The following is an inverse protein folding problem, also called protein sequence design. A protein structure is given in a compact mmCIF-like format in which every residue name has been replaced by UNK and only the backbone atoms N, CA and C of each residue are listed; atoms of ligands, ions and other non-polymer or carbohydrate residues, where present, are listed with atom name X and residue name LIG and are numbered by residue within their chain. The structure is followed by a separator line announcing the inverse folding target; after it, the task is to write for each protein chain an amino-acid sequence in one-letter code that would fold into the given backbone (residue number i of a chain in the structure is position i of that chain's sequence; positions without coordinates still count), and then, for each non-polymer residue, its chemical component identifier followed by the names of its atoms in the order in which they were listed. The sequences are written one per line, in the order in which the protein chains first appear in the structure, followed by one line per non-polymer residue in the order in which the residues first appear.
data_IF_780063775854
#
_entry.id   IF_780063775854
#
_cell.length_a   1.000
_cell.length_b   1.000
_cell.length_c   1.000
_cell.angle_alpha   90.00
_cell.angle_beta   90.00
_cell.angle_gamma   90.00
#
_symmetry.space_group_name_H-M   'P 1'
#
loop_
_entity.id
_entity.type
_entity.pdbx_description
1 polymer ?
#
# COMPACT_ATOMS: atom_id res chain seq x y z
N UNK A 1 20.07 15.52 -17.04
CA UNK A 1 20.25 13.73 -17.07
C UNK A 1 21.46 13.75 -15.89
N UNK A 2 21.46 13.52 -14.14
CA UNK A 2 22.31 13.59 -13.83
C UNK A 2 22.09 11.96 -13.62
N UNK A 3 24.21 11.75 -13.51
CA UNK A 3 24.26 10.14 -13.23
C UNK A 3 23.80 9.84 -12.03
N UNK A 4 23.40 8.52 -11.88
CA UNK A 4 23.14 7.91 -10.89
C UNK A 4 24.07 7.48 -9.58
N UNK A 5 25.49 8.05 -9.77
CA UNK A 5 26.68 7.77 -9.44
C UNK A 5 27.20 8.80 -7.93
N UNK A 6 26.74 9.97 -8.08
CA UNK A 6 27.02 10.83 -7.28
C UNK A 6 26.24 10.64 -5.49
N UNK A 7 27.48 10.70 -4.42
CA UNK A 7 27.21 10.50 -2.93
C UNK A 7 25.84 11.27 -2.76
N UNK A 8 25.15 10.15 -2.34
CA UNK A 8 23.65 10.35 -1.64
C UNK A 8 24.02 11.25 -0.52
N UNK A 9 23.22 12.64 -0.36
CA UNK A 9 23.33 12.74 1.09
C UNK A 9 22.98 11.82 2.04
N UNK A 10 23.47 12.18 3.46
CA UNK A 10 23.31 10.88 4.25
C UNK A 10 22.27 10.79 5.09
N UNK A 11 21.09 10.68 4.09
CA UNK A 11 20.09 10.25 4.36
C UNK A 11 19.22 9.04 5.11
N UNK A 12 20.58 7.66 4.98
CA UNK A 12 20.42 6.88 5.36
C UNK A 12 20.11 6.72 6.96
N UNK A 13 21.12 7.48 7.67
CA UNK A 13 21.26 8.34 8.96
C UNK A 13 20.18 8.79 9.18
N UNK A 14 18.92 9.22 8.89
CA UNK A 14 17.55 10.08 9.03
C UNK A 14 16.69 8.78 9.48
N UNK A 15 16.71 7.34 9.22
CA UNK A 15 15.93 6.27 9.46
C UNK A 15 16.84 5.85 10.57
N UNK A 16 15.82 4.90 11.81
CA UNK A 16 16.85 3.80 13.07
C UNK A 16 16.86 2.52 12.68
N UNK A 17 17.23 2.69 11.35
CA UNK A 17 17.42 0.86 10.46
C UNK A 17 18.68 0.50 10.40
N UNK A 18 18.77 -0.87 11.07
CA UNK A 18 19.82 -1.46 11.47
C UNK A 18 21.26 -1.37 10.45
N UNK A 19 22.24 -0.78 10.82
CA UNK A 19 23.08 -0.11 9.28
C UNK A 19 23.73 -1.60 8.95
N UNK A 20 23.75 -2.79 9.60
CA UNK A 20 24.30 -3.68 9.37
C UNK A 20 23.86 -5.05 8.18
N UNK A 21 22.45 -4.46 8.09
CA UNK A 21 21.28 -4.69 7.04
C UNK A 21 20.88 -3.92 5.82
N UNK A 22 20.88 -4.59 4.76
CA UNK A 22 20.63 -3.94 3.21
C UNK A 22 19.17 -4.43 3.53
N UNK A 23 18.61 -3.14 3.72
CA UNK A 23 16.70 -3.42 3.66
C UNK A 23 16.36 -2.98 2.83
N UNK A 24 15.76 -3.68 2.29
CA UNK A 24 15.15 -3.55 0.77
C UNK A 24 14.21 -3.80 0.58
N UNK A 25 13.08 -3.99 1.50
CA UNK A 25 11.82 -4.24 1.86
C UNK A 25 10.61 -2.85 2.64
N UNK A 26 11.17 -1.85 2.17
CA UNK A 26 10.10 -0.90 2.74
C UNK A 26 8.47 -1.04 2.13
N UNK A 27 8.25 -1.64 1.23
CA UNK A 27 7.27 -1.95 0.41
C UNK A 27 6.23 -2.87 1.63
N UNK A 28 7.12 -3.50 2.32
CA UNK A 28 6.09 -4.52 3.39
C UNK A 28 5.48 -4.07 4.61
N UNK A 29 5.88 -3.13 5.21
CA UNK A 29 5.74 -2.03 6.36
C UNK A 29 6.17 -1.33 6.77
N UNK A 30 6.72 -0.18 5.92
CA UNK A 30 7.81 0.98 5.57
C UNK A 30 8.66 1.04 6.71
N UNK A 31 9.17 2.23 6.86
CA UNK A 31 10.00 2.48 8.27
C UNK A 31 10.36 3.91 8.14
N UNK A 32 10.13 4.30 9.43
CA UNK A 32 9.97 5.91 9.84
C UNK A 32 10.90 6.65 10.22
N UNK A 33 10.96 7.72 9.90
CA UNK A 33 12.43 8.51 10.13
C UNK A 33 12.41 8.87 11.58
N UNK A 34 13.17 9.08 12.13
CA UNK A 34 13.74 9.69 13.75
C UNK A 34 13.06 10.71 14.14
N UNK A 35 13.12 11.60 13.14
CA UNK A 35 12.05 13.04 13.50
C UNK A 35 10.26 13.00 13.58
N UNK A 36 9.96 11.69 12.42
CA UNK A 36 8.60 11.99 12.55
C UNK A 36 8.53 10.96 14.26
N UNK A 37 9.40 9.75 14.16
CA UNK A 37 9.36 9.04 15.46
C UNK A 37 9.32 9.93 16.62
N UNK A 38 10.30 11.00 17.10
CA UNK A 38 10.12 12.16 18.02
C UNK A 38 9.40 12.60 18.27
N UNK A 39 8.27 12.99 17.16
CA UNK A 39 7.25 13.66 17.23
C UNK A 39 6.00 12.86 17.85
N UNK A 40 6.46 11.59 17.37
CA UNK A 40 5.09 10.79 18.31
C UNK A 40 5.11 10.49 19.51
N UNK A 41 6.53 10.33 20.04
CA UNK A 41 6.81 10.47 21.22
C UNK A 41 6.96 11.10 22.23
N UNK A 42 6.87 12.36 21.63
CA UNK A 42 6.54 13.75 22.46
C UNK A 42 4.70 13.72 22.42
N UNK A 43 3.58 13.33 21.32
CA UNK A 43 2.28 13.72 21.50
C UNK A 43 1.93 12.37 22.57
N UNK A 44 2.30 11.21 22.49
CA UNK A 44 2.36 10.34 23.78
C UNK A 44 2.47 10.84 24.80
N UNK A 45 3.67 11.95 25.39
CA UNK A 45 3.75 12.33 26.85
C UNK A 45 2.49 12.96 27.17
N UNK A 46 1.89 13.72 25.91
CA UNK A 46 1.58 14.92 26.06
C UNK A 46 0.39 14.46 26.16
N UNK A 47 -0.56 13.66 25.81
CA UNK A 47 -1.63 12.73 25.92
C UNK A 47 -1.44 11.91 27.10
N UNK A 48 -0.39 11.43 27.61
CA UNK A 48 -0.45 10.90 28.99
C UNK A 48 -0.18 12.04 30.14
N UNK A 49 0.46 12.95 30.28
CA UNK A 49 0.39 13.71 31.10
C UNK A 49 -1.04 14.67 31.39
N UNK A 50 -1.94 14.22 30.50
CA UNK A 50 -3.30 14.87 30.64
C UNK A 50 -4.23 14.62 29.52
N UNK A 51 -4.66 13.00 29.42
CA UNK A 51 -5.74 12.29 29.01
C UNK A 51 -7.06 12.57 28.48
N UNK A 52 -7.35 13.37 29.23
CA UNK A 52 -8.81 14.09 29.20
C UNK A 52 -8.97 15.32 28.30
N UNK A 53 -7.82 15.90 28.73
CA UNK A 53 -7.86 17.18 27.86
C UNK A 53 -7.20 16.52 26.38
N UNK A 54 -6.75 16.25 26.22
CA UNK A 54 -5.88 15.32 24.92
C UNK A 54 -7.22 14.91 23.85
N UNK A 55 -7.57 13.90 24.91
CA UNK A 55 -9.04 12.61 23.96
C UNK A 55 -9.89 13.59 23.76
N UNK A 56 -10.45 14.37 25.40
CA UNK A 56 -12.03 14.74 25.26
C UNK A 56 -12.26 16.08 24.50
N UNK A 57 -11.21 17.15 24.61
CA UNK A 57 -11.32 18.48 24.45
C UNK A 57 -10.84 18.35 23.48
N UNK A 58 -9.69 18.42 22.97
CA UNK A 58 -8.59 18.56 21.99
C UNK A 58 -8.49 17.61 20.63
N UNK A 59 -8.59 16.40 20.59
CA UNK A 59 -8.40 15.86 19.52
C UNK A 59 -9.18 15.96 18.48
N UNK A 60 -10.50 16.50 18.26
CA UNK A 60 -11.06 16.59 17.37
C UNK A 60 -10.40 18.20 16.49
N UNK A 61 -10.09 19.32 16.81
CA UNK A 61 -9.09 20.19 16.56
C UNK A 61 -8.12 19.71 15.89
N UNK A 62 -7.31 18.61 16.61
CA UNK A 62 -6.03 18.25 15.66
C UNK A 62 -6.37 17.66 14.58
N UNK A 63 -7.26 15.60 14.85
CA UNK A 63 -7.93 15.43 13.47
C UNK A 63 -8.31 16.40 12.57
N UNK A 64 -8.43 17.50 12.89
CA UNK A 64 -8.94 18.41 11.62
C UNK A 64 -7.84 18.87 11.10
N UNK A 65 -7.07 19.83 11.71
CA UNK A 65 -5.26 19.94 11.03
C UNK A 65 -4.83 18.88 10.49
N UNK A 66 -4.94 17.17 10.96
CA UNK A 66 -4.06 16.58 10.41
C UNK A 66 -5.03 15.82 8.73
N UNK A 67 -6.10 16.29 8.91
CA UNK A 67 -6.89 15.74 7.92
C UNK A 67 -7.21 16.95 7.02
N UNK A 68 -6.72 17.79 7.13
CA UNK A 68 -6.58 18.94 5.99
C UNK A 68 -5.57 18.48 4.60
N UNK A 69 -4.72 16.92 4.85
CA UNK A 69 -4.37 16.58 3.83
C UNK A 69 -4.94 15.37 3.57
N UNK A 70 -5.77 14.46 4.30
CA UNK A 70 -6.81 13.40 4.15
C UNK A 70 -8.24 13.20 4.67
N UNK A 71 -8.57 12.19 4.03
CA UNK A 71 -10.19 11.69 4.83
C UNK A 71 -10.29 11.23 6.01
N UNK A 72 -11.43 10.41 6.09
CA UNK A 72 -11.30 9.70 7.67
C UNK A 72 -10.06 8.88 7.55
N UNK A 73 -9.29 8.83 9.25
CA UNK A 73 -8.07 8.34 9.98
C UNK A 73 -8.83 6.67 10.11
N UNK A 74 -7.63 5.59 9.69
CA UNK A 74 -8.38 4.07 9.88
C UNK A 74 -6.70 3.19 10.20
N UNK A 75 -6.86 2.18 10.96
CA UNK A 75 -5.17 1.76 11.34
C UNK A 75 -4.40 1.35 9.89
N UNK A 76 -5.06 0.97 9.27
CA UNK A 76 -4.38 0.45 7.81
C UNK A 76 -5.60 0.56 6.82
N UNK A 77 -4.84 0.11 5.26
CA UNK A 77 -5.63 -0.02 4.40
C UNK A 77 -6.59 -1.24 3.99
N UNK A 78 -6.14 -2.43 5.03
CA UNK A 78 -7.45 -3.51 5.43
C UNK A 78 -8.10 -3.29 6.04
N UNK A 79 -7.94 -2.51 6.74
CA UNK A 79 -9.50 -1.96 7.85
C UNK A 79 -10.18 -0.82 7.19
N UNK A 80 -9.69 -0.06 6.42
CA UNK A 80 -10.44 0.88 5.21
C UNK A 80 -11.48 -0.07 4.24
N UNK A 81 -10.62 -1.13 3.12
CA UNK A 81 -11.35 -1.92 2.85
C UNK A 81 -12.57 -2.97 3.62
N UNK A 82 -12.24 -2.89 4.87
CA UNK A 82 -13.12 -3.61 5.67
C UNK A 82 -14.65 -2.88 6.03
N UNK A 83 -13.95 -1.60 6.38
CA UNK A 83 -15.05 -0.86 6.73
C UNK A 83 -16.04 -0.66 5.38
N UNK A 84 -15.48 -0.53 4.31
CA UNK A 84 -16.43 -0.28 2.99
C UNK A 84 -16.78 -1.32 2.57
N UNK A 85 -16.36 -2.69 2.85
CA UNK A 85 -16.99 -3.86 2.09
C UNK A 85 -18.52 -4.55 3.31
N UNK A 86 -17.99 -3.82 4.17
CA UNK A 86 -19.00 -4.19 5.26
C UNK A 86 -19.87 -3.61 5.77
N UNK A 87 -19.88 -2.16 5.28
CA UNK A 87 -20.94 -1.20 5.33
C UNK A 87 -21.89 -1.71 4.42
N UNK A 88 -21.43 -2.49 2.97
CA UNK A 88 -21.88 -2.71 1.73
C UNK A 88 -23.44 -3.30 1.82
N UNK A 89 -24.56 -2.81 0.92
CA UNK A 89 -25.84 -3.24 1.25
C UNK A 89 -25.45 -4.64 0.00
N UNK A 90 -25.04 -5.41 -0.19
CA UNK A 90 -24.96 -6.94 -1.11
C UNK A 90 -25.82 -7.92 -1.07
N UNK A 91 -26.65 -8.30 -2.09
CA UNK A 91 -27.78 -9.48 -2.07
C UNK A 91 -27.62 -10.43 -2.77
N UNK A 92 -27.93 -11.73 -2.46
CA UNK A 92 -28.16 -13.05 -3.15
C UNK A 92 -28.30 -12.98 -5.00
N UNK A 93 -27.28 -13.35 -5.39
CA UNK A 93 -26.97 -12.78 -6.98
C UNK A 93 -26.38 -11.77 -7.67
N UNK A 94 -25.55 -10.94 -6.32
CA UNK A 94 -24.83 -9.61 -7.10
C UNK A 94 -23.70 -10.15 -7.10
N UNK A 95 -22.63 -9.28 -7.59
CA UNK A 95 -20.97 -9.95 -8.10
C UNK A 95 -20.42 -8.57 -7.25
N UNK A 96 -18.92 -9.25 -6.78
CA UNK A 96 -18.36 -8.53 -5.97
C UNK A 96 -16.80 -8.85 -6.87
N UNK A 97 -16.30 -7.79 -8.04
CA UNK A 97 -15.29 -7.78 -8.87
C UNK A 97 -13.81 -7.63 -8.46
N UNK A 98 -12.91 -8.64 -8.68
CA UNK A 98 -11.74 -8.09 -7.90
C UNK A 98 -10.68 -9.01 -9.27
N UNK A 99 -9.21 -8.80 -9.10
CA UNK A 99 -8.37 -9.02 -9.73
C UNK A 99 -7.98 -10.42 -9.20
N UNK A 100 -6.81 -10.96 -9.39
CA UNK A 100 -5.92 -12.67 -8.54
C UNK A 100 -4.83 -11.81 -8.13
N UNK A 101 -4.68 -10.47 -8.82
CA UNK A 101 -3.43 -10.05 -7.90
C UNK A 101 -3.94 -9.38 -6.84
N UNK A 102 -5.03 -9.48 -6.30
CA UNK A 102 -6.30 -8.16 -4.92
C UNK A 102 -5.12 -9.06 -3.33
N UNK A 103 -4.71 -8.31 -2.92
CA UNK A 103 -4.51 -8.40 -1.90
C UNK A 103 -4.86 -9.55 -0.88
N UNK A 104 -4.18 -10.28 -0.20
CA UNK A 104 -5.40 -11.71 0.34
C UNK A 104 -5.75 -10.87 1.36
N UNK A 105 -5.60 -10.29 2.24
CA UNK A 105 -6.37 -9.99 3.29
C UNK A 105 -7.71 -8.98 3.08
N UNK A 106 -7.65 -8.16 1.74
CA UNK A 106 -9.09 -8.05 0.98
C UNK A 106 -9.65 -8.93 0.36
N UNK A 107 -9.18 -9.84 -0.44
CA UNK A 107 -9.63 -10.23 -0.89
C UNK A 107 -10.05 -11.48 0.06
N UNK A 108 -9.91 -12.03 1.31
CA UNK A 108 -10.23 -12.78 2.50
C UNK A 108 -11.92 -11.90 2.98
N UNK A 109 -11.42 -10.43 2.90
CA UNK A 109 -12.54 -9.62 3.19
C UNK A 109 -14.00 -9.75 2.46
N UNK A 110 -13.44 -10.05 0.96
CA UNK A 110 -14.61 -10.23 -0.33
C UNK A 110 -15.35 -11.36 -0.13
N UNK A 111 -14.70 -12.73 -0.02
CA UNK A 111 -15.05 -13.71 0.28
C UNK A 111 -16.25 -13.88 1.53
N UNK A 112 -15.74 -13.49 2.84
CA UNK A 112 -16.25 -12.94 3.71
C UNK A 112 -18.01 -12.42 3.81
N UNK A 113 -17.81 -11.39 3.06
CA UNK A 113 -18.97 -10.55 3.09
C UNK A 113 -19.75 -11.46 1.92
N UNK A 114 -19.25 -11.95 1.01
CA UNK A 114 -20.02 -12.71 0.18
C UNK A 114 -20.26 -13.98 0.38
N UNK A 115 -19.98 -15.01 1.18
CA UNK A 115 -20.44 -15.76 2.04
C UNK A 115 -21.78 -15.60 2.64
N UNK A 116 -21.55 -14.81 3.39
CA UNK A 116 -22.48 -13.40 4.23
C UNK A 116 -23.84 -13.17 3.59
N UNK A 117 -23.85 -12.95 2.35
CA UNK A 117 -24.91 -11.81 1.45
C UNK A 117 -25.01 -12.87 0.67
N UNK A 118 -25.25 -13.97 0.31
CA UNK A 118 -25.37 -14.84 -0.63
C UNK A 118 -24.90 -14.24 -2.14
N UNK A 119 -23.78 -13.69 -2.10
CA UNK A 119 -23.15 -12.29 -3.50
C UNK A 119 -22.00 -13.39 -3.91
N UNK A 120 -21.60 -13.08 -5.14
CA UNK A 120 -20.24 -14.15 -5.85
C UNK A 120 -19.04 -13.15 -5.76
N UNK A 121 -17.83 -13.76 -5.35
CA UNK A 121 -16.92 -13.16 -5.61
C UNK A 121 -16.02 -13.53 -7.23
N UNK A 122 -16.06 -12.36 -8.06
CA UNK A 122 -16.00 -12.32 -9.25
C UNK A 122 -14.06 -12.45 -9.69
N UNK A 123 -13.39 -13.28 -10.05
CA UNK A 123 -12.10 -13.09 -9.81
C UNK A 123 -11.35 -12.95 -11.28
N UNK A 124 -10.97 -12.00 -12.01
CA UNK A 124 -10.41 -11.86 -13.80
C UNK A 124 -8.90 -12.20 -13.08
N UNK A 125 -8.00 -13.29 -13.55
CA UNK A 125 -7.10 -13.30 -13.94
C UNK A 125 -6.36 -12.46 -14.89
N UNK A 126 -5.70 -11.32 -14.78
CA UNK A 126 -4.69 -10.85 -15.18
C UNK A 126 -3.23 -11.26 -16.15
N UNK A 127 -3.16 -10.20 -17.06
CA UNK A 127 -1.97 -11.44 -17.70
C UNK A 127 -0.51 -11.00 -16.99
N UNK A 128 0.21 -12.00 -17.00
CA UNK A 128 1.26 -11.91 -16.37
C UNK A 128 2.49 -12.87 -16.93
N UNK A 129 3.80 -12.48 -17.59
CA UNK A 129 3.37 -10.97 -17.52
C UNK A 129 3.23 -9.92 -18.55
N UNK A 130 3.10 -8.82 -18.33
CA UNK A 130 1.99 -7.87 -18.57
C UNK A 130 2.70 -7.34 -19.84
N UNK A 131 2.28 -7.06 -21.32
CA UNK A 131 2.47 -6.16 -22.02
C UNK A 131 3.02 -5.14 -22.39
N UNK A 132 1.40 -4.54 -21.98
CA UNK A 132 0.72 -3.45 -22.27
C UNK A 132 -0.01 -3.03 -20.89
N UNK A 133 -0.58 -2.19 -20.46
CA UNK A 133 -1.41 -1.29 -19.16
C UNK A 133 -2.83 -1.61 -19.85
N UNK A 134 -2.96 -1.31 -21.17
CA UNK A 134 -4.57 -1.81 -21.77
C UNK A 134 -5.05 -2.92 -21.21
N UNK A 135 -4.37 -4.31 -21.67
CA UNK A 135 -4.71 -5.87 -21.66
C UNK A 135 -4.98 -5.55 -20.27
N UNK A 136 -4.74 -4.71 -18.87
CA UNK A 136 -5.27 -5.21 -17.73
C UNK A 136 -6.72 -4.42 -17.93
N UNK A 137 -6.92 -3.71 -18.33
CA UNK A 137 -7.98 -2.10 -18.37
C UNK A 137 -9.29 -3.70 -19.17
N UNK A 138 -8.48 -3.76 -20.33
CA UNK A 138 -9.74 -4.75 -21.10
C UNK A 138 -10.01 -5.74 -20.22
N UNK A 139 -9.12 -6.35 -19.85
CA UNK A 139 -9.57 -7.93 -18.92
C UNK A 139 -10.22 -7.54 -17.77
N UNK A 140 -10.42 -6.40 -16.94
CA UNK A 140 -10.91 -6.08 -15.93
C UNK A 140 -12.02 -6.09 -16.26
N UNK A 141 -12.44 -4.73 -17.36
CA UNK A 141 -13.33 -4.68 -17.95
C UNK A 141 -14.41 -5.43 -18.48
N UNK A 142 -13.63 -6.73 -19.02
CA UNK A 142 -14.52 -7.57 -19.49
C UNK A 142 -15.02 -9.09 -18.21
N UNK A 143 -14.42 -8.54 -17.70
CA UNK A 143 -14.93 -9.72 -16.18
C UNK A 143 -16.06 -8.99 -15.79
N UNK A 144 -17.10 -7.63 -16.21
CA UNK A 144 -18.17 -6.52 -15.46
C UNK A 144 -19.29 -7.68 -16.08
N UNK A 145 -20.32 -7.58 -15.59
CA UNK A 145 -21.86 -8.20 -15.73
C UNK A 145 -22.76 -7.51 -15.10
N UNK A 146 -24.19 -7.04 -15.57
CA UNK A 146 -25.45 -6.45 -15.00
C UNK A 146 -25.16 -6.53 -13.48
N UNK A 147 -24.88 -7.40 -12.81
CA UNK A 147 -24.93 -7.73 -11.31
C UNK A 147 -23.34 -7.59 -10.50
N UNK A 148 -22.45 -6.98 -11.18
CA UNK A 148 -20.96 -6.39 -10.80
C UNK A 148 -21.62 -5.25 -10.03
N UNK A 149 -21.54 -5.13 -8.81
CA UNK A 149 -22.01 -4.09 -7.79
C UNK A 149 -20.63 -3.44 -7.35
N UNK A 150 -19.30 -3.92 -7.12
CA UNK A 150 -18.40 -3.47 -7.04
C UNK A 150 -17.03 -4.04 -8.19
N UNK A 151 -15.96 -3.16 -7.65
CA UNK A 151 -14.82 -3.72 -8.39
C UNK A 151 -14.00 -3.09 -7.01
N UNK A 152 -12.69 -4.08 -6.53
CA UNK A 152 -12.32 -4.10 -5.75
C UNK A 152 -10.66 -4.19 -6.72
N UNK A 153 -9.95 -2.84 -6.85
CA UNK A 153 -8.32 -2.99 -7.41
C UNK A 153 -7.42 -2.32 -6.59
N UNK A 154 -6.34 -3.03 -6.55
CA UNK A 154 -5.26 -3.01 -6.07
C UNK A 154 -4.70 -1.56 -6.63
N UNK A 155 -4.20 -0.25 -6.13
CA UNK A 155 -3.54 0.87 -7.04
C UNK A 155 -2.21 0.39 -7.35
N UNK A 156 -1.34 -0.24 -6.81
CA UNK A 156 0.18 -0.85 -6.57
C UNK A 156 0.28 -2.22 -6.09
N UNK A 157 -0.19 -3.32 -7.30
CA UNK A 157 -0.35 -4.98 -6.36
C UNK A 157 1.08 -5.18 -5.55
N UNK A 158 0.47 -6.04 -4.62
CA UNK A 158 1.59 -6.20 -3.14
C UNK A 158 2.96 -7.42 -4.04
N UNK A 159 1.90 -8.65 -4.62
CA UNK A 159 3.43 -9.73 -4.78
C UNK A 159 4.02 -9.22 -6.16
N UNK A 160 3.39 -8.23 -7.12
CA UNK A 160 3.72 -8.14 -8.29
C UNK A 160 3.93 -6.75 -9.02
N UNK A 161 4.13 -5.91 -7.55
CA UNK A 161 4.76 -4.53 -7.37
C UNK A 161 4.46 -3.55 -8.86
N UNK A 162 2.89 -4.08 -9.28
CA UNK A 162 2.47 -3.20 -10.78
C UNK A 162 1.55 -2.08 -10.09
N UNK A 163 1.90 -0.74 -10.44
CA UNK A 163 1.38 0.09 -10.80
C UNK A 163 0.11 0.10 -11.77
N UNK A 164 -1.21 -0.24 -11.21
CA UNK A 164 -2.29 -0.69 -12.33
C UNK A 164 -2.69 0.60 -13.25
N UNK A 165 -3.48 0.86 -14.05
CA UNK A 165 -3.62 1.82 -15.02
C UNK A 165 -5.11 2.57 -14.43
N UNK A 166 -4.95 2.73 -12.79
CA UNK A 166 -6.11 3.34 -12.03
C UNK A 166 -7.09 3.87 -12.44
N UNK A 167 -6.65 4.86 -13.34
CA UNK A 167 -7.84 5.91 -13.56
C UNK A 167 -8.42 5.19 -14.62
N UNK A 168 -7.98 4.99 -15.99
CA UNK A 168 -8.71 4.19 -16.99
C UNK A 168 -9.93 3.61 -16.72
N UNK A 169 -9.23 2.20 -15.35
CA UNK A 169 -9.97 1.45 -14.78
C UNK A 169 -11.44 2.14 -14.59
N UNK A 170 -11.11 3.31 -13.42
CA UNK A 170 -12.30 4.00 -12.00
C UNK A 170 -13.37 4.43 -13.77
N UNK A 171 -12.76 4.93 -14.69
CA UNK A 171 -13.45 5.41 -16.01
C UNK A 171 -14.50 4.90 -16.44
N UNK A 172 -13.76 3.41 -17.10
CA UNK A 172 -14.20 2.36 -17.53
C UNK A 172 -15.37 1.41 -16.97
N UNK A 173 -15.31 1.45 -15.72
CA UNK A 173 -16.31 0.67 -14.58
C UNK A 173 -17.32 1.85 -14.08
N UNK A 174 -17.18 2.90 -13.89
CA UNK A 174 -17.84 4.45 -13.06
C UNK A 174 -19.06 4.18 -14.78
N UNK A 175 -18.37 4.16 -16.07
CA UNK A 175 -19.34 4.23 -17.66
C UNK A 175 -20.08 3.26 -17.47
N UNK A 176 -19.76 1.76 -16.79
CA UNK A 176 -20.50 1.18 -16.87
C UNK A 176 -21.80 0.70 -15.04
N UNK A 177 -21.73 1.33 -14.46
CA UNK A 177 -22.30 1.59 -13.34
C UNK A 177 -21.99 0.91 -12.39
N UNK A 178 -20.29 0.25 -12.24
CA UNK A 178 -19.63 -0.08 -11.30
C UNK A 178 -19.08 0.67 -10.57
N UNK A 179 -19.29 0.62 -9.31
CA UNK A 179 -18.48 1.79 -8.03
C UNK A 179 -17.12 0.63 -7.96
N UNK A 180 -15.91 1.73 -7.57
CA UNK A 180 -14.60 1.11 -7.63
C UNK A 180 -14.14 1.45 -6.13
N UNK A 181 -13.57 0.46 -5.20
CA UNK A 181 -13.27 0.39 -4.43
C UNK A 181 -11.26 0.07 -4.20
N UNK A 182 -10.75 1.44 -4.14
CA UNK A 182 -9.13 1.30 -4.81
C UNK A 182 -8.67 0.93 -3.54
N UNK A 183 -8.08 -0.41 -3.44
CA UNK A 183 -6.40 -0.25 -2.30
C UNK A 183 -5.46 0.21 -2.36
N UNK A 184 -5.27 1.19 -2.25
CA UNK A 184 -4.24 2.00 -2.46
C UNK A 184 -3.09 2.03 -1.46
N UNK A 185 -3.19 0.90 -0.46
CA UNK A 185 -2.08 0.76 0.59
C UNK A 185 -0.66 0.77 0.05
N UNK A 186 -0.20 0.94 -1.09
CA UNK A 186 1.14 1.27 -1.87
C UNK A 186 1.43 2.56 -2.20
N UNK A 187 -0.21 3.34 -2.25
CA UNK A 187 -0.09 4.55 -3.35
C UNK A 187 -0.08 5.97 -3.07
N UNK A 188 -0.12 6.47 -1.66
CA UNK A 188 0.71 7.48 -1.00
C UNK A 188 1.88 7.80 -0.40
N UNK A 189 2.43 8.49 -1.44
CA UNK A 189 3.82 8.85 -1.48
C UNK A 189 4.66 7.89 -2.49
N UNK A 190 4.16 7.20 -3.53
CA UNK A 190 5.15 6.44 -4.37
C UNK A 190 4.74 6.83 -5.73
N UNK A 191 3.47 7.11 -5.88
CA UNK A 191 2.37 7.68 -7.07
C UNK A 191 1.87 8.82 -6.90
N UNK A 192 1.86 10.10 -7.68
CA UNK A 192 0.82 11.20 -7.72
C UNK A 192 -0.55 10.88 -7.46
N UNK A 193 -1.20 11.40 -6.41
CA UNK A 193 -2.73 11.28 -5.96
C UNK A 193 -3.18 13.13 -5.78
N UNK A 194 -4.76 12.40 -6.68
CA UNK A 194 -5.35 13.10 -6.50
C UNK A 194 -6.73 12.88 -6.74
N UNK A 195 -7.32 12.05 -5.05
CA UNK A 195 -8.81 11.33 -5.35
C UNK A 195 -9.74 11.93 -5.54
N UNK A 196 -9.99 13.12 -5.95
CA UNK A 196 -11.19 14.06 -6.38
C UNK A 196 -11.25 13.61 -7.67
N UNK A 197 -10.06 13.67 -8.29
CA UNK A 197 -9.98 13.48 -9.88
C UNK A 197 -9.74 13.00 -10.01
N UNK A 198 -9.49 11.14 -9.54
CA UNK A 198 -9.65 9.94 -9.94
C UNK A 198 -11.09 9.15 -9.76
N UNK A 199 -12.20 10.13 -8.99
CA UNK A 199 -13.10 9.54 -9.02
C UNK A 199 -13.98 8.50 -8.26
N UNK A 200 -12.99 7.75 -7.94
CA UNK A 200 -13.33 6.36 -7.31
C UNK A 200 -14.19 6.67 -5.97
N UNK A 201 -15.20 5.82 -6.02
CA UNK A 201 -16.12 5.35 -5.01
C UNK A 201 -15.57 5.78 -3.69
N UNK A 202 -14.68 4.58 -3.63
CA UNK A 202 -13.91 4.40 -2.18
C UNK A 202 -12.35 4.54 -2.67
N UNK A 203 -11.27 5.06 -1.85
CA UNK A 203 -9.73 4.76 -2.18
C UNK A 203 -9.15 4.71 -0.43
N UNK A 204 -8.46 3.86 -0.12
CA UNK A 204 -7.66 3.05 1.31
C UNK A 204 -6.55 3.06 0.98
N UNK A 205 -5.74 4.28 1.65
CA UNK A 205 -4.17 4.22 1.47
C UNK A 205 -3.51 3.89 2.90
N UNK A 206 -2.12 3.59 3.40
CA UNK A 206 -1.29 3.71 4.27
C UNK A 206 -0.22 4.56 4.23
N UNK A 207 -0.37 5.45 5.33
CA UNK A 207 0.27 6.30 5.30
C UNK A 207 1.73 5.87 5.97
N UNK A 208 1.40 4.51 6.85
CA UNK A 208 2.95 4.22 7.23
C UNK A 208 3.87 3.29 6.43
N UNK A 209 3.71 3.67 5.52
CA UNK A 209 4.58 2.76 3.68
C UNK A 209 4.95 4.12 3.54
N UNK A 210 4.68 4.51 2.30
CA UNK A 210 5.62 5.30 1.69
C UNK A 210 5.35 6.91 2.03
N UNK A 211 4.56 7.36 2.81
CA UNK A 211 4.66 8.66 3.83
C UNK A 211 5.46 8.45 5.05
N UNK A 212 6.28 7.33 5.59
CA UNK A 212 6.88 6.87 6.14
C UNK A 212 6.19 7.16 7.76
N UNK A 213 4.92 7.47 7.49
CA UNK A 213 4.06 7.69 9.19
C UNK A 213 4.46 6.14 9.96
N UNK A 214 4.67 6.57 11.55
CA UNK A 214 4.56 5.64 12.30
C UNK A 214 3.15 4.45 12.17
N UNK A 215 3.58 3.30 12.17
CA UNK A 215 2.63 1.91 12.18
C UNK A 215 1.23 2.11 12.60
N UNK A 216 0.00 1.63 12.41
CA UNK A 216 -1.15 2.14 12.50
C UNK A 216 -2.14 3.78 12.12
N UNK A 217 -1.30 4.15 11.13
CA UNK A 217 -2.03 4.99 10.60
C UNK A 217 -1.84 4.96 8.80
N UNK A 218 -3.38 5.63 8.82
CA UNK A 218 -3.85 4.95 7.67
C UNK A 218 -5.24 6.02 7.22
N UNK A 219 -5.40 6.22 5.87
CA UNK A 219 -6.46 6.91 5.67
C UNK A 219 -7.92 6.12 4.69
N UNK A 220 -9.37 6.53 4.71
CA UNK A 220 -10.28 5.85 3.91
C UNK A 220 -11.00 7.41 2.97
N UNK A 221 -10.53 7.51 2.19
CA UNK A 221 -11.36 8.44 1.30
C UNK A 221 -12.62 7.89 0.37
N UNK A 222 -13.93 8.45 1.15
CA UNK A 222 -15.42 8.11 0.86
C UNK A 222 -16.03 9.26 0.02
N UNK A 223 -15.82 9.01 -1.23
CA UNK A 223 -16.84 9.68 -2.38
C UNK A 223 -17.98 9.99 -1.65
N UNK A 224 -18.51 11.74 -1.19
CA UNK A 224 -19.50 12.58 -0.48
C UNK A 224 -20.46 11.32 -0.82
N UNK A 225 -21.15 11.02 -1.99
CA UNK A 225 -22.48 10.82 -2.29
C UNK A 225 -23.38 8.97 -1.67
N UNK A 226 -21.82 8.82 -1.06
CA UNK A 226 -21.01 7.16 -0.61
C UNK A 226 -21.12 7.25 0.69
N UNK A 227 -20.72 8.30 1.40
CA UNK A 227 -20.64 8.65 3.15
C UNK A 227 -21.18 8.67 3.95
N UNK A 228 -22.85 8.61 3.91
CA UNK A 228 -23.93 7.94 4.86
C UNK A 228 -23.79 6.61 4.66
N UNK A 229 -23.46 5.74 4.29
CA UNK A 229 -23.91 3.93 4.00
C UNK A 229 -22.25 4.07 4.55
N UNK A 230 -21.89 4.12 4.62
CA UNK A 230 -20.16 4.03 5.35
C UNK A 230 -19.71 3.66 6.43
N UNK A 231 -19.73 2.97 7.75
CA UNK A 231 -19.74 3.16 8.93
C UNK A 231 -18.07 2.30 9.16
N UNK A 232 -17.52 2.70 10.36
CA UNK A 232 -16.46 2.23 11.00
C UNK A 232 -16.60 1.10 11.44
N UNK A 233 -15.79 0.11 11.40
CA UNK A 233 -15.78 -1.26 12.26
C UNK A 233 -16.09 -1.58 13.08
N UNK A 234 -15.36 -0.52 14.30
CA UNK A 234 -16.49 -0.37 15.59
C UNK A 234 -16.71 0.87 15.64
N UNK A 235 -18.03 0.39 15.82
CA UNK A 235 -19.35 1.54 16.26
C UNK A 235 -18.98 1.88 17.61
N UNK A 236 -19.26 3.01 17.69
CA UNK A 236 -18.68 4.17 19.20
C UNK A 236 -19.59 5.10 19.60
N UNK A 237 -19.17 6.24 20.13
CA UNK A 237 -19.95 7.02 20.92
C UNK A 237 -19.70 8.35 19.32
N UNK A 238 -19.36 8.09 18.23
CA UNK A 238 -19.34 8.75 17.24
C UNK A 238 -20.87 8.81 16.92
N UNK A 239 -21.54 7.41 16.72
CA UNK A 239 -22.97 7.27 16.32
C UNK A 239 -23.63 8.04 16.56
N UNK A 240 -23.83 8.66 18.32
CA UNK A 240 -24.73 9.30 18.74
C UNK A 240 -24.48 10.83 18.69
N UNK A 241 -22.74 10.82 18.39
CA UNK A 241 -22.43 12.45 18.51
C UNK A 241 -23.07 13.96 17.63
N UNK A 242 -23.42 14.87 18.15
CA UNK A 242 -23.76 15.69 17.28
C UNK A 242 -22.83 17.22 17.53
N UNK A 243 -22.32 17.27 16.92
CA UNK A 243 -21.31 18.50 16.64
C UNK A 243 -21.38 19.14 15.45
N UNK A 244 -22.03 20.34 15.47
CA UNK A 244 -21.97 21.62 14.27
C UNK A 244 -20.89 21.47 13.10
N UNK A 245 -20.71 21.48 11.93
CA UNK A 245 -19.99 21.33 10.92
C UNK A 245 -19.63 19.97 10.65
N UNK A 246 -19.91 18.75 11.56
CA UNK A 246 -19.25 17.64 11.26
C UNK A 246 -20.56 16.74 10.87
N UNK A 247 -20.28 16.07 9.66
CA UNK A 247 -20.95 14.88 9.05
C UNK A 247 -21.07 13.69 9.91
N UNK A 248 -21.77 12.72 9.83
CA UNK A 248 -22.22 11.55 10.91
C UNK A 248 -20.97 10.82 10.15
N UNK A 249 -20.73 10.39 9.27
CA UNK A 249 -19.22 9.74 8.50
C UNK A 249 -17.72 10.45 9.54
N UNK A 250 -18.11 11.94 9.60
CA UNK A 250 -16.53 11.83 10.24
C UNK A 250 -16.61 11.63 11.37
N UNK A 251 -17.60 12.11 12.39
CA UNK A 251 -17.86 11.49 13.80
C UNK A 251 -17.77 10.11 13.83
N UNK A 252 -18.36 9.42 13.45
CA UNK A 252 -18.29 7.54 13.66
C UNK A 252 -16.37 7.60 13.54
N UNK A 253 -15.96 8.14 12.31
CA UNK A 253 -14.59 7.23 12.31
C UNK A 253 -14.01 8.41 13.05
N UNK A 254 -13.92 9.12 14.16
CA UNK A 254 -12.98 9.98 14.94
C UNK A 254 -13.09 9.52 15.62
N UNK A 255 -14.37 8.89 16.41
CA UNK A 255 -14.52 7.93 17.53
C UNK A 255 -14.54 6.95 17.49
N UNK A 256 -13.62 5.76 17.54
CA UNK A 256 -13.78 4.59 17.55
C UNK A 256 -13.94 3.79 19.16
N UNK A 257 -13.58 4.68 19.95
CA UNK A 257 -13.10 4.32 20.90
C UNK A 257 -12.31 3.93 21.58
N UNK A 258 -11.65 4.42 22.37
CA UNK A 258 -10.14 4.92 23.45
C UNK A 258 -8.73 4.08 22.88
N UNK A 259 -8.27 5.04 21.98
CA UNK A 259 -7.18 4.65 21.34
C UNK A 259 -5.89 5.57 21.32
N UNK A 260 -4.97 5.33 20.93
CA UNK A 260 -3.69 5.66 20.62
C UNK A 260 -3.91 6.97 19.02
N UNK A 261 -4.50 7.89 18.88
CA UNK A 261 -4.15 8.92 17.49
C UNK A 261 -3.05 9.62 17.12
N UNK A 262 -2.04 9.27 17.93
CA UNK A 262 -0.72 10.12 17.63
C UNK A 262 -0.04 9.30 16.49
N UNK A 263 -0.13 7.96 15.45
CA UNK A 263 0.53 8.09 14.48
C UNK A 263 -0.19 8.79 13.34
N UNK A 264 -1.72 9.36 13.59
CA UNK A 264 -2.59 10.21 12.78
C UNK A 264 -1.70 11.47 12.63
N UNK A 265 -1.92 12.00 13.70
CA UNK A 265 -1.50 13.52 14.15
C UNK A 265 -0.02 13.66 13.61
N UNK A 266 1.08 12.57 13.27
CA UNK A 266 1.80 13.05 12.36
C UNK A 266 2.35 13.03 11.17
N UNK A 267 0.74 13.03 10.70
CA UNK A 267 0.68 12.50 8.89
C UNK A 267 0.90 13.54 8.29
N UNK A 268 0.79 14.72 8.77
CA UNK A 268 1.24 16.05 8.26
C UNK A 268 3.08 16.70 7.86
N UNK A 269 3.41 16.38 8.99
CA UNK A 269 4.78 16.61 9.33
C UNK A 269 5.40 15.52 8.37
N UNK A 270 5.11 14.11 8.32
CA UNK A 270 5.84 13.56 7.73
C UNK A 270 5.52 13.65 6.32
N UNK A 271 4.43 14.36 5.79
CA UNK A 271 4.47 14.92 4.56
C UNK A 271 5.17 16.01 3.67
N UNK A 272 5.66 17.36 5.05
CA UNK A 272 6.10 18.18 5.00
C UNK A 272 7.54 17.76 5.25
N UNK A 273 8.18 17.19 6.36
CA UNK A 273 9.25 16.28 6.11
C UNK A 273 10.13 15.89 4.69
N UNK A 274 9.47 14.94 4.55
CA UNK A 274 10.00 13.83 3.09
C UNK A 274 10.08 14.75 2.09
N UNK A 275 8.77 15.88 1.94
CA UNK A 275 8.60 16.49 0.44
C UNK A 275 9.83 17.83 0.82
N UNK A 276 10.34 18.01 2.10
CA UNK A 276 11.69 18.78 2.00
C UNK A 276 12.98 17.89 1.96
N UNK A 277 13.11 17.27 1.97
CA UNK A 277 14.36 16.10 1.56
C UNK A 277 14.79 16.30 0.86
N UNK A 278 14.17 16.14 -0.51
CA UNK A 278 14.91 16.55 -1.95
C UNK A 278 14.65 17.81 -2.41
N UNK A 279 15.73 18.53 -3.53
CA UNK A 279 15.45 19.40 -4.47
C UNK A 279 14.08 19.03 -5.13
N UNK A 280 13.28 20.18 -5.12
CA UNK A 280 11.92 19.58 -6.29
C UNK A 280 10.78 19.05 -5.46
N UNK A 281 11.25 18.23 -4.40
CA UNK A 281 9.82 17.78 -3.45
C UNK A 281 9.12 16.37 -3.56
N UNK A 282 7.81 16.06 -3.38
CA UNK A 282 7.62 15.09 -3.85
C UNK A 282 8.09 14.64 -5.29
N UNK A 283 7.72 15.00 -6.29
CA UNK A 283 7.42 14.31 -7.70
C UNK A 283 9.13 14.33 -7.50
N UNK A 284 9.90 14.96 -7.16
CA UNK A 284 11.79 14.58 -7.29
C UNK A 284 11.96 13.31 -6.66
N UNK A 285 11.84 13.13 -5.49
CA UNK A 285 11.42 12.06 -4.52
C UNK A 285 11.32 10.52 -5.29
N UNK A 286 9.86 10.63 -5.76
CA UNK A 286 8.73 9.53 -5.98
C UNK A 286 9.85 9.18 -7.55
N UNK A 287 10.55 10.08 -8.48
CA UNK A 287 10.93 10.27 -9.72
C UNK A 287 12.62 9.24 -9.57
N UNK A 288 13.09 9.70 -8.52
CA UNK A 288 14.45 8.92 -7.92
C UNK A 288 14.19 7.89 -7.42
N UNK A 289 13.25 7.39 -6.53
CA UNK A 289 12.65 6.47 -6.30
C UNK A 289 12.91 5.02 -7.02
N UNK A 290 11.78 5.57 -8.56
CA UNK A 290 11.43 5.23 -9.18
C UNK A 290 12.71 4.48 -10.25
N UNK A 291 13.49 5.41 -10.12
CA UNK A 291 14.73 5.33 -11.58
C UNK A 291 15.70 4.30 -10.37
N UNK A 292 16.11 4.45 -9.25
CA UNK A 292 16.64 3.17 -8.41
C UNK A 292 15.89 1.90 -8.29
N UNK A 293 14.48 1.54 -8.35
CA UNK A 293 13.86 0.54 -8.72
C UNK A 293 13.79 0.22 -9.90
N UNK A 294 13.99 0.54 -10.95
CA UNK A 294 14.08 0.51 -12.44
C UNK A 294 15.61 -0.38 -13.00
N UNK A 295 16.46 0.97 -12.24
CA UNK A 295 18.03 0.22 -12.53
C UNK A 295 17.80 -1.05 -11.49
N UNK A 296 17.49 -1.18 -10.49
CA UNK A 296 17.64 -2.38 -9.65
C UNK A 296 17.09 -3.61 -10.33
N UNK A 297 15.90 -3.18 -11.19
CA UNK A 297 15.10 -4.11 -11.28
C UNK A 297 15.93 -5.11 -12.86
N UNK A 298 16.47 -4.02 -13.39
CA UNK A 298 17.15 -4.36 -14.71
C UNK A 298 18.65 -5.68 -14.22
N UNK A 299 19.01 -4.97 -12.92
CA UNK A 299 20.36 -5.96 -12.61
C UNK A 299 19.76 -7.24 -12.31
N UNK A 300 18.91 -7.24 -11.39
CA UNK A 300 18.12 -8.89 -10.72
C UNK A 300 17.48 -9.16 -11.96
N UNK A 301 16.91 -8.98 -13.13
CA UNK A 301 16.34 -9.51 -13.89
C UNK A 301 18.10 -10.28 -14.96
N UNK A 302 18.99 -9.64 -14.93
CA UNK A 302 20.37 -10.07 -15.72
C UNK A 302 20.63 -11.66 -14.60
N UNK A 303 20.43 -11.22 -13.44
CA UNK A 303 20.68 -12.20 -12.71
C UNK A 303 20.60 -13.26 -12.33
N UNK A 304 19.10 -13.16 -12.44
CA UNK A 304 17.79 -14.31 -12.11
C UNK A 304 18.01 -14.68 -13.58
N UNK A 305 18.70 -14.15 -14.39
CA UNK A 305 17.76 -14.84 -15.91
C UNK A 305 16.64 -14.76 -16.70
N UNK A 306 15.97 -13.83 -16.32
CA UNK A 306 14.59 -13.71 -16.48
C UNK A 306 13.96 -12.48 -17.13
N UNK A 307 13.08 -11.97 -18.38
CA UNK A 307 13.03 -10.96 -19.00
C UNK A 307 11.94 -10.13 -17.82
N UNK A 308 12.25 -8.34 -18.06
CA UNK A 308 11.16 -7.69 -16.83
C UNK A 308 9.47 -8.68 -17.20
N UNK A 309 8.56 -8.32 -16.01
CA UNK A 309 7.12 -8.74 -15.84
C UNK A 309 6.54 -7.66 -16.44
N UNK A 310 7.06 -6.46 -16.98
CA UNK A 310 5.57 -5.06 -16.91
C UNK A 310 6.49 -4.42 -17.47
N UNK A 311 6.42 -3.48 -18.65
CA UNK A 311 6.75 -2.39 -19.00
C UNK A 311 7.26 -1.21 -17.85
N UNK A 312 8.60 -0.21 -17.96
CA UNK A 312 9.06 0.50 -17.13
C UNK A 312 7.73 1.18 -16.43
N UNK A 313 6.79 1.86 -17.42
CA UNK A 313 5.73 2.64 -17.10
C UNK A 313 5.19 2.30 -15.91
N UNK A 314 5.15 0.76 -15.92
CA UNK A 314 3.84 0.07 -14.31
C UNK A 314 5.08 0.16 -13.66
N UNK A 315 6.05 0.67 -13.44
CA UNK A 315 6.45 0.80 -11.99
C UNK A 315 7.10 1.99 -11.40
N UNK A 316 6.43 1.68 -10.11
CA UNK A 316 6.67 2.53 -8.83
C UNK A 316 8.33 2.51 -8.33
N UNK A 317 8.12 2.79 -6.87
CA UNK A 317 9.12 2.60 -5.65
C UNK A 317 9.17 1.20 -5.89
N UNK A 318 8.54 -0.08 -5.95
CA UNK A 318 8.55 -1.09 -5.72
C UNK A 318 8.79 -1.48 -7.26
N UNK A 319 9.37 -2.60 -6.90
CA UNK A 319 9.07 -3.65 -8.56
C UNK A 319 9.19 -5.45 -8.10
N UNK A 320 9.13 -6.08 -8.71
CA UNK A 320 9.15 -7.38 -8.40
C UNK A 320 9.98 -8.32 -9.93
N UNK A 321 10.81 -9.05 -9.36
CA UNK A 321 11.52 -9.32 -10.82
C UNK A 321 11.35 -11.57 -10.43
N UNK A 322 10.57 -12.11 -11.63
CA UNK A 322 10.55 -13.58 -11.53
C UNK A 322 11.54 -14.48 -11.36
N UNK A 323 11.44 -14.96 -10.65
CA UNK A 323 12.96 -16.09 -10.41
C UNK A 323 12.19 -17.32 -10.82
N UNK A 324 13.62 -18.16 -10.97
CA UNK A 324 13.45 -19.96 -11.23
C UNK A 324 12.29 -20.57 -10.53
N UNK A 325 11.63 -21.64 -10.92
CA UNK A 325 10.60 -21.94 -10.20
C UNK A 325 11.71 -23.10 -8.90
N UNK A 326 10.58 -22.97 -7.61
CA UNK A 326 11.08 -23.15 -6.77
C UNK A 326 10.49 -25.13 -6.59
N UNK A 327 11.29 -26.27 -6.41
CA UNK A 327 10.87 -27.60 -6.23
C UNK A 327 10.34 -27.60 -4.99
N UNK A 328 10.86 -26.94 -3.96
CA UNK A 328 10.33 -27.57 -2.24
C UNK A 328 9.25 -26.84 -2.09
N UNK A 329 7.81 -27.55 -2.00
CA UNK A 329 6.88 -27.16 -1.63
C UNK A 329 6.45 -28.04 -0.69
N UNK A 330 6.61 -26.80 0.45
CA UNK A 330 6.12 -26.48 1.78
C UNK A 330 5.01 -25.64 1.62
N UNK A 331 3.51 -26.04 2.21
CA UNK A 331 2.55 -25.17 1.98
C UNK A 331 2.07 -24.29 3.59
N UNK A 332 1.83 -22.75 3.42
CA UNK A 332 1.45 -22.42 4.65
C UNK A 332 1.63 -20.95 4.42
N UNK A 333 0.99 -20.06 5.25
CA UNK A 333 1.57 -18.36 5.22
C UNK A 333 2.18 -18.19 6.06
N UNK A 334 3.23 -19.07 6.69
CA UNK A 334 4.33 -18.43 7.60
C UNK A 334 5.46 -18.87 7.10
N UNK A 335 5.25 -19.78 5.68
CA UNK A 335 6.29 -20.75 5.47
C UNK A 335 7.19 -19.88 4.52
N UNK A 336 8.58 -19.79 4.84
CA UNK A 336 8.99 -18.26 4.12
C UNK A 336 10.03 -19.27 2.78
N UNK A 337 10.32 -18.55 1.62
CA UNK A 337 11.52 -18.99 0.83
C UNK A 337 12.29 -19.25 1.28
N UNK A 338 13.28 -20.69 1.42
CA UNK A 338 14.65 -21.08 2.05
C UNK A 338 15.76 -20.02 1.22
N UNK A 339 15.64 -19.55 -0.44
CA UNK A 339 16.30 -18.41 -0.65
C UNK A 339 16.39 -17.50 0.33
N UNK A 340 15.02 -16.41 0.56
CA UNK A 340 14.91 -15.14 1.40
C UNK A 340 15.86 -15.84 3.11
N UNK A 341 15.83 -16.53 3.29
CA UNK A 341 16.58 -17.10 4.47
C UNK A 341 17.80 -16.84 4.19
N UNK A 342 18.12 -17.67 3.23
CA UNK A 342 19.89 -17.62 2.60
C UNK A 342 20.21 -15.64 2.44
N UNK A 343 19.17 -15.55 1.94
CA UNK A 343 19.59 -13.94 1.76
C UNK A 343 20.01 -12.40 3.05
N UNK A 344 19.09 -12.81 3.84
CA UNK A 344 19.21 -12.68 5.13
C UNK A 344 20.74 -13.13 5.94
N UNK A 345 20.38 -14.34 6.51
CA UNK A 345 21.61 -15.24 7.00
C UNK A 345 22.60 -14.86 6.70
N UNK A 346 23.18 -15.34 5.19
CA UNK A 346 24.64 -15.11 4.63
C UNK A 346 25.20 -13.76 4.13
N UNK A 347 24.05 -12.98 3.55
CA UNK A 347 24.08 -11.76 2.72
C UNK A 347 23.96 -10.64 3.25
N UNK A 348 22.85 -10.62 4.72
CA UNK A 348 22.60 -9.62 5.39
C UNK A 348 21.88 -8.50 4.53
N UNK A 349 20.43 -9.10 3.54
CA UNK A 349 19.63 -8.75 2.62
C UNK A 349 18.12 -8.86 3.09
N UNK A 350 17.52 -7.91 3.74
CA UNK A 350 16.38 -8.11 4.01
C UNK A 350 15.30 -7.53 2.75
N UNK A 351 14.71 -8.52 2.04
CA UNK A 351 14.00 -8.92 0.62
C UNK A 351 13.15 -10.01 0.53
N UNK A 352 12.11 -9.48 0.55
CA UNK A 352 10.52 -10.54 0.46
C UNK A 352 10.85 -11.55 -0.62
N UNK A 353 10.26 -12.50 -0.49
CA UNK A 353 10.35 -13.85 -1.75
C UNK A 353 9.00 -14.16 -1.92
N UNK A 354 8.18 -13.99 -2.59
CA UNK A 354 6.68 -13.49 -2.94
C UNK A 354 6.11 -15.34 -3.84
N UNK A 355 5.59 -16.05 -3.39
CA UNK A 355 5.19 -17.29 -3.90
C UNK A 355 3.77 -16.63 -4.50
N UNK A 356 3.89 -16.66 -6.07
CA UNK A 356 3.07 -16.16 -7.01
C UNK A 356 2.81 -16.58 -8.02
N UNK A 357 1.81 -17.23 -8.69
CA UNK A 357 0.77 -16.96 -8.28
C UNK A 357 0.32 -18.51 -7.32
N UNK A 358 1.30 -19.42 -7.70
CA UNK A 358 1.10 -20.05 -6.67
C UNK A 358 2.95 -20.97 -6.42
N UNK A 359 3.18 -21.67 -5.63
CA UNK A 359 4.05 -22.71 -5.64
C UNK A 359 4.09 -23.80 -7.12
N UNK A 360 5.17 -23.95 -8.23
CA UNK A 360 6.35 -23.89 -7.66
C UNK A 360 7.02 -21.98 -8.06
N UNK A 361 6.05 -21.42 -8.47
CA UNK A 361 6.66 -20.19 -8.81
C UNK A 361 6.52 -19.14 -8.14
N UNK A 362 7.76 -18.07 -8.20
CA UNK A 362 8.21 -17.27 -7.02
C UNK A 362 8.89 -15.92 -7.88
N UNK A 363 8.38 -14.56 -7.12
CA UNK A 363 9.11 -13.79 -7.63
C UNK A 363 9.72 -12.85 -6.16
N UNK A 364 10.95 -12.19 -6.38
CA UNK A 364 11.82 -11.72 -5.89
C UNK A 364 11.07 -9.91 -5.28
N UNK A 365 10.57 -9.10 -4.29
CA UNK A 365 10.20 -7.84 -4.97
C UNK A 365 10.99 -6.84 -3.93
N UNK A 366 11.66 -6.29 -4.77
CA UNK A 366 12.18 -5.08 -4.01
C UNK A 366 11.68 -3.93 -3.76
N UNK A 367 12.43 -3.20 -2.99
CA UNK A 367 11.41 -1.57 -2.37
C UNK A 367 12.68 -0.23 -2.70
N UNK A 368 12.91 0.75 -3.08
CA UNK A 368 13.72 1.43 -3.16
C UNK A 368 13.27 2.97 -2.51
N UNK A 369 14.11 3.01 -1.49
CA UNK A 369 13.55 4.46 -0.70
C UNK A 369 14.73 5.61 -0.76
N UNK A 370 14.68 6.43 0.08
CA UNK A 370 15.66 7.30 0.11
C UNK A 370 17.30 6.72 0.79
N UNK A 371 17.18 5.90 1.82
CA UNK A 371 18.01 5.74 2.60
C UNK A 371 18.71 4.69 1.53
N UNK A 372 18.12 3.89 0.13
CA UNK A 372 18.65 2.62 -0.18
C UNK A 372 19.50 3.37 -1.65
N UNK A 373 20.72 2.99 -1.69
CA UNK A 373 21.52 2.73 -2.64
C UNK A 373 21.64 1.59 -4.17
N UNK A 374 22.48 2.18 -5.15
CA UNK A 374 22.41 0.97 -5.80
C UNK A 374 23.58 0.15 -5.45
N UNK A 375 24.58 0.02 -4.84
CA UNK A 375 25.48 -0.81 -4.59
C UNK A 375 24.79 -2.11 -3.70
N UNK A 376 23.85 -1.75 -2.71
CA UNK A 376 22.89 -3.13 -2.06
C UNK A 376 22.25 -3.65 -3.45
N UNK A 377 21.44 -3.32 -4.50
CA UNK A 377 21.19 -3.71 -5.27
C UNK A 377 22.39 -5.11 -6.52
N UNK A 378 23.35 -4.50 -6.25
CA UNK A 378 24.42 -5.05 -6.92
C UNK A 378 24.95 -6.49 -6.31
N UNK A 379 24.59 -6.09 -4.52
CA UNK A 379 25.09 -6.99 -3.67
C UNK A 379 24.17 -8.24 -3.67
N UNK A 380 23.01 -7.90 -4.09
CA UNK A 380 21.70 -8.70 -4.19
C UNK A 380 21.56 -9.44 -5.52
N UNK A 381 22.34 -8.76 -6.36
CA UNK A 381 22.16 -9.46 -7.91
C UNK A 381 23.06 -10.61 -7.76
N UNK A 382 24.49 -10.33 -6.94
CA UNK A 382 25.57 -11.14 -7.06
C UNK A 382 25.36 -12.06 -5.92
N UNK A 383 24.29 -11.93 -5.15
CA UNK A 383 23.88 -13.36 -4.34
C UNK A 383 22.48 -14.23 -4.80
N UNK A 384 22.00 -13.16 -5.89
CA UNK A 384 21.19 -14.25 -6.38
C UNK A 384 21.84 -15.34 -7.17
N UNK A 385 23.40 -14.62 -7.98
CA UNK A 385 23.51 -15.51 -9.20
C UNK A 385 24.42 -16.73 -8.37
N UNK A 386 25.03 -16.56 -6.79
CA UNK A 386 25.47 -17.48 -6.48
C UNK A 386 24.26 -18.78 -5.78
N UNK A 387 22.96 -18.14 -4.79
CA UNK A 387 22.15 -18.62 -4.02
C UNK A 387 21.51 -19.44 -5.10
N UNK A 388 20.69 -18.86 -6.21
CA UNK A 388 19.94 -19.62 -7.15
C UNK A 388 19.93 -20.96 -7.58
N UNK A 389 21.56 -21.44 -7.87
CA UNK A 389 21.56 -22.87 -8.62
C UNK A 389 21.68 -23.53 -7.05
N UNK A 390 21.41 -23.38 -5.77
CA UNK A 390 21.17 -24.13 -4.49
C UNK A 390 20.17 -24.51 -4.35
N UNK A 391 19.00 -24.18 -5.08
CA UNK A 391 17.90 -24.47 -5.09
C UNK A 391 17.64 -25.90 -5.85
#
# INVERSE_FOLDING_TARGET
MGTVGEESPGWSGLWPLDPGIAFLNHGSYGACPREILDLQAALRAELEAEPVRFLGRELDDRLDAARAALAAFVGNATSGVNAVLRSMRVSSGDELLTTDHCYQACRNTLDFVAERSGAKVVVVTLPFPVAAPQQIVDTVLAGVSPRTRLCLLDHITSPTALVLPIEALVRGLAARGVDTLVDGAHGPGMVPLDLRALGAAYYTGNCHKWLCTPKGSAFLWVRRDRQAEIHPLTISHGANGVRAGRTRFRLEFDWTGTQDPTGWLTVPRAIEYLGGLVPGGWPALMARNRALALEARRRLCAAAGTPPACPDEMIGSIASVMLPDNRTVERGWRVRDPLQGRLFERWRIEVPIMRWPAPPRRLIRISAQLYNRLPQYSRLAEALTRELPLD
#
